data_IF_174353046429
#
_entry.id   IF_174353046429
#
_cell.length_a   1.000
_cell.length_b   1.000
_cell.length_c   1.000
_cell.angle_alpha   90.00
_cell.angle_beta   90.00
_cell.angle_gamma   90.00
#
_symmetry.space_group_name_H-M   'P 1'
#
loop_
_entity.id
_entity.type
_entity.pdbx_description
1 polymer ?
#
# COMPACT_ATOMS: atom_id res chain seq x y z
N UNK A 1 -9.14 -12.74 -6.32
CA UNK A 1 -7.80 -12.24 -6.98
C UNK A 1 -7.98 -10.44 -6.70
N UNK A 2 -7.24 -10.08 -5.45
CA UNK A 2 -7.22 -8.97 -5.33
C UNK A 2 -6.05 -7.99 -6.76
N UNK A 3 -7.03 -6.90 -7.48
CA UNK A 3 -6.02 -5.91 -7.86
C UNK A 3 -6.70 -4.82 -8.27
N UNK A 4 -5.22 -4.00 -8.16
CA UNK A 4 -5.73 -1.91 -7.73
C UNK A 4 -5.95 -1.62 -9.25
N UNK A 5 -6.62 -0.82 -9.21
CA UNK A 5 -7.15 0.13 -10.66
C UNK A 5 -5.95 0.58 -10.84
N UNK A 6 -5.11 1.43 -9.99
CA UNK A 6 -4.13 2.38 -10.26
C UNK A 6 -3.27 0.99 -11.02
N UNK A 7 -2.68 -0.30 -10.93
CA UNK A 7 -1.73 -1.20 -11.17
C UNK A 7 -2.35 -1.49 -12.40
N UNK A 8 -3.52 -1.37 -12.93
CA UNK A 8 -4.46 -1.68 -14.27
C UNK A 8 -4.03 -0.55 -15.59
N UNK A 9 -4.10 0.71 -14.46
CA UNK A 9 -4.00 1.89 -15.10
C UNK A 9 -3.01 2.58 -15.90
N UNK A 10 -2.01 2.47 -15.16
CA UNK A 10 -0.40 2.33 -15.36
C UNK A 10 0.05 1.86 -16.92
N UNK A 11 -0.90 0.82 -17.30
CA UNK A 11 -0.43 0.15 -18.69
C UNK A 11 -1.29 1.11 -19.89
N UNK A 12 -2.01 1.87 -19.30
CA UNK A 12 -2.80 2.58 -20.63
C UNK A 12 -2.64 4.04 -20.43
N UNK A 13 -2.86 4.89 -21.62
CA UNK A 13 -2.73 6.73 -21.43
C UNK A 13 -3.53 6.90 -20.86
N UNK A 14 -4.71 6.53 -21.65
CA UNK A 14 -6.35 6.76 -20.90
C UNK A 14 -6.57 6.84 -20.21
N UNK A 15 -7.23 7.41 -19.41
CA UNK A 15 -7.79 7.16 -18.21
C UNK A 15 -9.28 6.30 -18.36
N UNK A 16 -9.11 5.02 -17.57
CA UNK A 16 -10.28 3.98 -17.43
C UNK A 16 -11.29 4.32 -16.02
N UNK A 17 -12.53 4.56 -16.33
CA UNK A 17 -13.83 4.39 -15.40
C UNK A 17 -13.79 3.30 -14.40
N UNK A 18 -13.30 3.06 -13.73
CA UNK A 18 -13.95 1.58 -12.74
C UNK A 18 -15.18 0.61 -12.80
N UNK A 19 -16.19 1.38 -12.78
CA UNK A 19 -17.62 1.27 -13.11
C UNK A 19 -17.58 0.32 -14.59
N UNK A 20 -17.23 1.19 -15.44
CA UNK A 20 -17.14 0.53 -17.14
C UNK A 20 -16.46 -0.41 -17.17
N UNK A 21 -15.52 -0.69 -16.56
CA UNK A 21 -14.30 -1.54 -16.59
C UNK A 21 -14.81 -2.74 -15.70
N UNK A 22 -15.63 -2.79 -14.47
CA UNK A 22 -15.79 -4.08 -14.12
C UNK A 22 -17.17 -4.24 -15.00
N UNK A 23 -17.96 -3.52 -15.03
CA UNK A 23 -18.88 -4.23 -15.52
C UNK A 23 -18.79 -5.29 -17.22
N UNK A 24 -17.96 -4.15 -17.50
CA UNK A 24 -17.01 -5.35 -19.18
C UNK A 24 -16.63 -6.31 -18.70
N UNK A 25 -15.57 -6.79 -17.73
CA UNK A 25 -14.90 -7.41 -17.03
C UNK A 25 -16.21 -8.67 -17.08
N UNK A 26 -16.90 -8.60 -16.16
CA UNK A 26 -18.29 -9.23 -15.77
C UNK A 26 -18.92 -10.30 -17.10
N UNK A 27 -18.90 -8.89 -18.35
CA UNK A 27 -19.80 -9.68 -19.41
C UNK A 27 -19.05 -10.47 -20.15
N UNK A 28 -17.60 -10.69 -20.40
CA UNK A 28 -16.93 -11.72 -20.99
C UNK A 28 -16.44 -12.70 -20.12
N UNK A 29 -17.08 -12.54 -18.87
CA UNK A 29 -16.76 -13.74 -18.37
C UNK A 29 -15.61 -13.68 -16.83
N UNK A 30 -14.96 -12.79 -17.21
CA UNK A 30 -14.14 -12.77 -15.57
C UNK A 30 -15.22 -11.83 -14.71
N UNK A 31 -15.35 -12.07 -13.71
CA UNK A 31 -16.51 -11.66 -12.58
C UNK A 31 -15.71 -10.67 -11.90
N UNK A 32 -15.99 -9.75 -11.22
CA UNK A 32 -15.52 -8.94 -10.57
C UNK A 32 -16.81 -8.59 -9.25
N UNK A 33 -16.44 -9.35 -8.37
CA UNK A 33 -17.15 -9.77 -6.86
C UNK A 33 -17.65 -8.46 -6.32
N UNK A 34 -16.24 -7.54 -6.18
CA UNK A 34 -16.71 -6.31 -5.15
C UNK A 34 -15.68 -5.30 -6.24
N UNK A 35 -16.11 -4.14 -5.90
CA UNK A 35 -14.91 -3.12 -5.82
C UNK A 35 -14.85 -1.76 -4.99
N UNK A 36 -13.96 -1.81 -4.32
CA UNK A 36 -13.13 -1.30 -3.04
C UNK A 36 -12.84 -0.37 -2.96
N UNK A 37 -13.21 1.11 -2.70
CA UNK A 37 -12.80 2.17 -2.55
C UNK A 37 -11.89 2.34 -1.64
N UNK A 38 -10.33 3.17 -1.94
CA UNK A 38 -9.50 3.20 -0.94
C UNK A 38 -9.31 5.29 -1.57
N UNK A 39 -10.36 5.74 -0.41
CA UNK A 39 -10.78 6.87 0.15
C UNK A 39 -9.95 8.02 1.24
N UNK A 40 -9.06 7.95 0.74
CA UNK A 40 -8.37 9.17 1.93
C UNK A 40 -8.37 10.39 1.37
N UNK A 41 -9.21 10.68 0.50
CA UNK A 41 -10.08 12.30 -0.16
C UNK A 41 -10.87 12.70 0.58
N UNK A 42 -11.81 11.58 1.11
CA UNK A 42 -13.01 12.24 1.82
C UNK A 42 -12.81 12.53 3.60
N UNK A 43 -11.13 11.93 3.98
CA UNK A 43 -10.71 12.19 5.43
C UNK A 43 -10.69 14.14 5.82
N UNK A 44 -11.17 13.90 7.22
CA UNK A 44 -11.23 15.13 8.48
C UNK A 44 -9.74 15.80 8.14
N UNK A 45 -9.78 17.26 7.32
CA UNK A 45 -8.39 17.96 7.42
C UNK A 45 -7.58 18.34 8.38
N UNK A 46 -8.28 17.51 9.54
CA UNK A 46 -7.83 17.64 11.09
C UNK A 46 -6.99 16.09 11.24
N UNK A 47 -7.15 15.04 10.25
CA UNK A 47 -6.06 14.44 10.28
C UNK A 47 -4.93 14.81 9.44
N UNK A 48 -4.05 14.70 10.18
CA UNK A 48 -2.78 15.96 9.38
C UNK A 48 -1.63 14.27 10.04
N UNK A 49 -0.52 14.98 8.75
CA UNK A 49 0.87 14.33 8.81
C UNK A 49 1.43 14.10 10.05
N UNK A 50 2.18 13.94 11.11
CA UNK A 50 3.17 13.96 12.50
C UNK A 50 4.03 13.07 11.97
N UNK A 51 5.26 13.16 13.23
CA UNK A 51 6.56 12.85 13.34
C UNK A 51 6.39 12.18 15.02
N UNK A 52 6.36 11.35 15.45
CA UNK A 52 7.01 10.72 16.36
C UNK A 52 8.56 11.33 16.68
N UNK A 53 8.66 12.06 17.72
CA UNK A 53 10.00 12.50 18.36
C UNK A 53 10.69 12.26 19.36
N UNK A 54 9.33 11.67 20.31
CA UNK A 54 9.84 10.62 21.81
C UNK A 54 8.79 9.63 22.00
N UNK A 55 9.10 8.11 22.34
CA UNK A 55 8.55 7.54 22.81
C UNK A 55 8.86 7.30 24.47
N UNK A 56 7.93 7.01 25.24
CA UNK A 56 8.47 6.68 26.72
C UNK A 56 6.73 5.61 26.93
N UNK A 57 7.33 4.48 28.32
CA UNK A 57 6.57 3.63 28.68
C UNK A 57 5.69 4.32 29.97
N UNK A 58 4.47 4.09 29.87
CA UNK A 58 3.24 4.60 30.23
C UNK A 58 3.31 3.63 31.52
N UNK A 59 3.57 4.89 32.60
CA UNK A 59 3.79 4.36 33.80
C UNK A 59 3.10 3.62 34.47
N UNK A 60 2.04 3.74 34.37
CA UNK A 60 0.90 2.63 34.98
C UNK A 60 0.08 1.81 34.22
N UNK A 61 0.65 1.11 32.72
CA UNK A 61 0.25 0.20 31.68
C UNK A 61 1.18 -0.13 30.80
N UNK A 62 1.59 -1.91 31.15
CA UNK A 62 2.59 -2.45 30.34
C UNK A 62 2.79 -2.14 28.81
N UNK A 63 1.61 -2.31 27.98
CA UNK A 63 1.34 -2.17 27.06
C UNK A 63 0.92 -0.73 26.01
N UNK A 64 0.96 0.00 26.90
CA UNK A 64 1.04 1.45 26.51
C UNK A 64 2.28 2.55 26.34
N UNK A 65 2.20 3.19 25.56
CA UNK A 65 3.33 4.36 25.57
C UNK A 65 2.93 5.55 25.23
N UNK A 66 3.76 6.43 25.91
CA UNK A 66 3.63 7.64 25.89
C UNK A 66 4.16 8.41 24.65
N UNK A 67 3.55 8.86 23.64
CA UNK A 67 4.28 9.64 22.52
C UNK A 67 4.20 10.88 22.14
N UNK A 68 5.31 11.70 21.76
CA UNK A 68 5.51 12.93 21.80
C UNK A 68 5.44 13.16 20.23
N UNK A 69 4.30 13.61 19.32
CA UNK A 69 3.98 14.19 17.96
C UNK A 69 4.35 15.07 17.89
N UNK A 70 4.90 15.85 16.80
CA UNK A 70 5.07 16.94 16.12
C UNK A 70 4.41 16.79 15.26
N UNK A 71 3.21 17.93 14.77
CA UNK A 71 2.46 18.15 13.64
C UNK A 71 2.83 19.12 13.32
N UNK A 72 4.29 19.87 13.31
CA UNK A 72 4.30 21.44 12.48
C UNK A 72 4.26 22.56 13.05
N UNK A 73 2.90 22.69 14.02
CA UNK A 73 2.32 23.39 14.75
C UNK A 73 2.29 23.49 15.93
N UNK A 74 2.56 22.16 16.52
CA UNK A 74 2.23 22.15 17.83
C UNK A 74 2.98 20.15 18.54
N UNK A 75 3.71 20.09 19.43
CA UNK A 75 3.87 19.06 19.81
C UNK A 75 2.71 18.50 20.65
N UNK A 76 2.19 17.32 20.14
CA UNK A 76 0.78 16.53 20.76
C UNK A 76 1.18 14.99 21.50
N UNK A 77 0.93 15.20 23.00
CA UNK A 77 1.14 14.20 23.88
C UNK A 77 0.08 13.18 23.49
N UNK A 78 0.45 11.70 22.58
CA UNK A 78 -0.59 10.95 22.05
C UNK A 78 0.10 9.30 23.32
N UNK A 79 -1.26 8.86 23.88
CA UNK A 79 -1.12 7.47 24.47
C UNK A 79 -1.28 6.54 23.62
N UNK A 80 -0.55 5.30 22.88
CA UNK A 80 -0.54 4.92 22.52
C UNK A 80 -0.15 3.21 22.79
N UNK A 81 -1.24 2.29 22.05
CA UNK A 81 -0.84 0.55 22.34
C UNK A 81 -0.13 -0.07 21.58
N UNK A 82 -0.03 0.53 19.85
CA UNK A 82 0.52 -0.51 19.19
C UNK A 82 2.06 -0.34 19.23
N UNK A 83 2.50 -1.34 18.85
CA UNK A 83 4.29 -1.69 19.10
C UNK A 83 5.26 -1.95 18.02
N UNK A 84 4.16 -1.57 16.68
CA UNK A 84 4.98 -0.90 15.55
C UNK A 84 5.87 0.35 15.23
N UNK A 85 5.39 0.97 16.21
CA UNK A 85 6.06 3.01 16.37
C UNK A 85 7.51 2.77 16.93
N UNK A 86 8.10 3.50 16.10
CA UNK A 86 9.32 4.40 16.68
C UNK A 86 9.82 5.66 16.46
N UNK A 87 10.66 6.19 17.16
CA UNK A 87 11.22 7.63 16.90
C UNK A 87 11.87 7.76 15.60
N UNK A 88 10.94 9.35 15.01
CA UNK A 88 11.31 9.16 13.66
C UNK A 88 9.83 9.11 12.68
N UNK A 89 9.38 7.87 12.88
CA UNK A 89 8.31 7.71 12.21
C UNK A 89 7.18 8.58 11.88
N UNK A 90 7.14 8.52 10.06
CA UNK A 90 5.87 9.64 10.03
C UNK A 90 4.75 8.86 9.93
N UNK A 91 3.59 8.94 10.47
CA UNK A 91 2.21 8.73 10.84
C UNK A 91 0.96 9.27 10.74
N UNK A 92 0.09 9.27 10.33
CA UNK A 92 -1.41 10.03 10.38
C UNK A 92 -2.20 10.14 11.44
N UNK A 93 -1.94 11.35 12.19
CA UNK A 93 -2.98 12.09 13.04
C UNK A 93 -3.69 12.50 13.08
N UNK A 94 -4.81 12.33 13.99
CA UNK A 94 -6.29 12.62 14.01
C UNK A 94 -6.08 13.36 15.53
N UNK A 95 -6.79 14.76 14.98
CA UNK A 95 -6.50 16.17 15.96
C UNK A 95 -7.54 15.72 16.46
N UNK A 96 -7.30 17.01 17.96
CA UNK A 96 -8.85 16.65 18.83
C UNK A 96 -10.15 18.20 17.61
N UNK A 97 -11.19 17.39 17.66
CA UNK A 97 -12.17 17.55 16.54
C UNK A 97 -12.30 16.57 15.57
N UNK A 98 -11.35 16.21 14.87
CA UNK A 98 -11.55 15.43 13.70
C UNK A 98 -12.29 14.21 13.59
N UNK A 99 -12.80 14.16 12.86
CA UNK A 99 -13.96 12.63 12.41
C UNK A 99 -13.27 11.93 11.80
N UNK A 100 -13.52 10.69 12.42
CA UNK A 100 -12.86 9.22 11.62
C UNK A 100 -13.82 8.59 10.66
N UNK A 101 -13.53 8.29 10.02
CA UNK A 101 -15.21 7.53 8.87
C UNK A 101 -15.90 6.86 9.92
N UNK A 102 -15.44 5.93 10.57
CA UNK A 102 -16.56 5.48 11.42
C UNK A 102 -17.42 6.35 12.17
N UNK A 103 -17.29 7.40 12.71
CA UNK A 103 -18.17 8.52 13.07
C UNK A 103 -17.45 8.76 14.30
N UNK A 104 -16.53 8.28 14.86
CA UNK A 104 -16.04 8.26 16.17
C UNK A 104 -15.24 9.91 15.76
N UNK A 105 -15.90 10.94 16.81
CA UNK A 105 -14.84 11.69 17.10
C UNK A 105 -14.29 12.01 18.36
N UNK A 106 -12.81 12.78 17.71
CA UNK A 106 -11.46 12.38 18.42
C UNK A 106 -11.68 13.67 19.54
N UNK A 107 -11.62 13.41 20.86
CA UNK A 107 -11.88 14.55 21.95
C UNK A 107 -10.09 14.28 22.91
N UNK A 108 -10.10 14.82 23.61
CA UNK A 108 -9.33 15.19 24.55
C UNK A 108 -9.61 13.84 25.63
N UNK A 109 -8.85 13.18 25.85
CA UNK A 109 -8.82 11.79 26.96
C UNK A 109 -8.28 11.63 27.65
N UNK A 110 -8.09 11.08 28.81
CA UNK A 110 -7.68 10.68 29.95
C UNK A 110 -7.22 8.71 29.83
N UNK A 111 -6.19 8.03 29.70
CA UNK A 111 -6.04 6.75 29.66
C UNK A 111 -5.11 7.00 30.98
N UNK A 112 -5.41 5.83 31.65
CA UNK A 112 -4.81 4.79 32.89
C UNK A 112 -3.87 6.29 33.27
N UNK A 113 -4.72 7.86 33.83
CA UNK A 113 -4.38 9.00 34.65
C UNK A 113 -3.58 9.62 33.61
N UNK A 114 -2.61 9.49 31.90
CA UNK A 114 -2.07 10.10 31.56
C UNK A 114 -3.07 10.98 30.84
N UNK A 115 -2.93 12.07 29.71
CA UNK A 115 -3.79 12.85 29.12
C UNK A 115 -3.32 12.64 27.16
N UNK A 116 -4.20 12.46 26.60
CA UNK A 116 -3.87 12.44 25.29
C UNK A 116 -4.74 13.13 24.16
N UNK A 117 -4.29 13.73 23.62
CA UNK A 117 -4.34 15.11 22.60
C UNK A 117 -4.57 15.03 21.38
N UNK A 118 -4.95 13.96 21.23
CA UNK A 118 -5.12 13.38 19.76
C UNK A 118 -4.64 11.48 19.19
N UNK A 119 -5.21 11.08 18.11
CA UNK A 119 -5.02 9.54 18.23
C UNK A 119 -3.64 9.48 16.96
N UNK A 120 -3.49 8.24 16.92
CA UNK A 120 -2.09 7.88 15.75
C UNK A 120 -2.97 7.02 14.92
N UNK A 121 -3.05 7.37 14.02
CA UNK A 121 -4.03 5.87 13.07
C UNK A 121 -3.61 5.03 12.37
N UNK A 122 -4.15 3.74 12.33
CA UNK A 122 -4.14 2.81 11.06
C UNK A 122 -4.75 2.96 9.97
N UNK A 123 -4.73 1.99 9.14
CA UNK A 123 -5.88 1.65 8.24
C UNK A 123 -6.89 1.92 8.12
N UNK A 124 -7.41 0.80 9.06
CA UNK A 124 -8.56 0.48 9.29
C UNK A 124 -9.54 1.72 10.01
N UNK A 125 -8.80 2.41 11.11
CA UNK A 125 -9.27 3.71 11.48
C UNK A 125 -9.54 4.47 10.37
N UNK A 126 -8.77 4.90 9.72
CA UNK A 126 -8.62 5.58 8.36
C UNK A 126 -9.42 4.99 7.08
N UNK A 127 -10.41 3.77 7.99
CA UNK A 127 -11.79 3.38 7.00
C UNK A 127 -11.29 2.81 5.61
N UNK A 128 -9.83 2.31 5.18
CA UNK A 128 -9.42 1.36 4.03
C UNK A 128 -9.79 0.23 4.18
N UNK A 129 -9.87 -0.51 3.18
CA UNK A 129 -10.35 -1.63 2.67
C UNK A 129 -9.37 -2.98 3.23
N UNK A 130 -7.68 -2.21 2.61
CA UNK A 130 -6.83 -2.96 3.51
C UNK A 130 -5.62 -2.87 4.18
N UNK A 131 -4.84 -4.03 4.72
CA UNK A 131 -3.90 -3.32 5.71
C UNK A 131 -2.73 -3.43 5.46
N UNK A 132 -1.93 -2.73 5.88
CA UNK A 132 0.14 -3.05 5.60
C UNK A 132 0.41 -2.92 6.56
N UNK A 133 0.15 -3.47 7.75
CA UNK A 133 0.78 -3.25 8.53
C UNK A 133 -0.57 -3.46 10.03
N UNK A 134 -0.12 -4.57 11.09
CA UNK A 134 -0.71 -4.56 12.39
C UNK A 134 -0.72 -3.36 13.12
N UNK A 135 -1.05 -2.22 13.27
CA UNK A 135 -1.30 -1.10 14.14
C UNK A 135 -0.99 -0.04 13.56
N UNK A 136 -0.40 1.11 14.22
CA UNK A 136 -0.43 2.38 13.01
C UNK A 136 0.12 2.26 11.85
N UNK A 137 0.06 3.26 10.94
CA UNK A 137 0.36 3.33 9.48
C UNK A 137 1.57 4.35 9.44
N UNK A 138 2.52 3.93 9.20
CA UNK A 138 3.71 4.44 8.76
C UNK A 138 4.25 4.76 7.54
N UNK A 139 4.38 5.93 7.61
CA UNK A 139 4.45 6.35 6.14
C UNK A 139 5.87 6.70 5.53
N UNK A 140 5.89 7.19 4.37
CA UNK A 140 7.43 7.08 4.10
C UNK A 140 8.16 8.67 4.64
N UNK A 141 9.64 8.73 4.25
CA UNK A 141 10.08 10.41 5.07
C UNK A 141 9.73 11.31 4.21
N UNK A 142 9.18 11.35 3.08
CA UNK A 142 9.25 12.34 1.92
C UNK A 142 7.17 12.45 1.93
N UNK A 143 6.65 12.64 3.08
CA UNK A 143 5.69 13.11 3.45
C UNK A 143 5.79 14.40 4.10
N UNK A 144 5.07 15.49 3.85
CA UNK A 144 5.39 16.79 5.00
C UNK A 144 4.48 16.68 5.92
N UNK A 145 5.58 17.41 7.02
CA UNK A 145 4.54 17.32 8.38
C UNK A 145 3.57 17.76 8.22
N UNK A 146 2.46 18.00 9.23
CA UNK A 146 1.48 18.97 9.24
C UNK A 146 0.65 18.96 7.96
N UNK A 147 0.79 18.59 7.06
CA UNK A 147 -0.04 18.67 6.04
C UNK A 147 -1.02 18.01 6.53
N UNK A 148 -2.04 18.06 5.90
CA UNK A 148 -3.59 17.65 6.12
C UNK A 148 -3.82 15.84 5.16
N UNK A 149 -3.94 14.72 5.77
CA UNK A 149 -3.31 13.51 4.76
C UNK A 149 -4.36 13.55 3.75
N UNK A 150 -5.43 13.67 3.71
CA UNK A 150 -6.14 14.05 1.99
C UNK A 150 -6.12 15.37 1.15
N UNK A 151 -5.13 15.89 1.96
CA UNK A 151 -4.38 16.73 0.62
C UNK A 151 -3.24 16.38 0.15
N UNK A 152 -2.44 15.68 1.05
CA UNK A 152 -0.80 15.52 0.55
C UNK A 152 -0.44 14.44 -0.67
N UNK A 153 -0.82 12.97 -0.68
CA UNK A 153 -0.18 12.79 -2.21
C UNK A 153 -1.54 12.03 -2.40
N UNK A 154 -2.13 11.67 -3.66
CA UNK A 154 -2.90 10.72 -4.43
C UNK A 154 -2.85 9.26 -3.81
N UNK A 155 -3.33 8.83 -2.67
CA UNK A 155 -3.38 8.10 -2.27
C UNK A 155 -4.64 6.83 -2.23
N UNK A 156 -5.80 7.56 -3.04
CA UNK A 156 -6.48 7.02 -3.66
C UNK A 156 -6.55 5.53 -4.59
N UNK A 157 -7.83 5.03 -4.52
CA UNK A 157 -7.27 3.87 -5.65
C UNK A 157 -8.98 2.86 -5.15
N UNK A 158 -8.62 2.11 -6.19
CA UNK A 158 -9.72 0.83 -6.01
C UNK A 158 -9.25 0.05 -6.36
N UNK A 159 -9.84 -0.99 -5.28
CA UNK A 159 -9.31 -2.60 -5.30
C UNK A 159 -10.39 -3.47 -6.34
N UNK A 160 -10.41 -4.01 -6.94
CA UNK A 160 -10.77 -5.10 -7.62
C UNK A 160 -11.25 -6.38 -6.82
N UNK A 161 -11.76 -6.98 -6.61
CA UNK A 161 -11.88 -8.34 -5.98
C UNK A 161 -12.28 -9.27 -7.15
N UNK A 162 -11.96 -10.06 -7.99
CA UNK A 162 -12.04 -10.60 -9.37
C UNK A 162 -12.51 -12.30 -9.42
N UNK A 163 -12.98 -12.32 -9.61
CA UNK A 163 -12.88 -14.27 -10.00
C UNK A 163 -12.10 -14.94 -10.82
N UNK A 164 -11.17 -15.35 -10.73
CA UNK A 164 -10.74 -15.85 -12.09
C UNK A 164 -10.70 -17.47 -11.72
N UNK A 165 -11.39 -17.82 -13.23
CA UNK A 165 -11.58 -19.36 -13.17
C UNK A 165 -10.33 -20.09 -13.61
N UNK A 166 -9.68 -21.49 -13.45
CA UNK A 166 -8.87 -22.46 -13.10
C UNK A 166 -8.38 -22.06 -15.16
N UNK A 167 -8.95 -22.31 -16.05
CA UNK A 167 -8.55 -22.18 -17.10
C UNK A 167 -8.06 -20.47 -17.45
N UNK A 168 -7.95 -19.92 -16.64
CA UNK A 168 -7.54 -18.37 -17.11
C UNK A 168 -6.56 -17.75 -16.35
N UNK A 169 -5.61 -18.87 -16.14
CA UNK A 169 -4.29 -18.48 -15.65
C UNK A 169 -3.05 -17.30 -16.22
N UNK A 170 -3.62 -16.99 -17.10
CA UNK A 170 -3.45 -15.58 -17.95
C UNK A 170 -3.91 -14.43 -17.01
N UNK A 171 -5.02 -14.45 -16.95
CA UNK A 171 -5.40 -13.14 -15.93
C UNK A 171 -5.10 -13.10 -14.47
N UNK A 172 -3.91 -14.06 -13.88
CA UNK A 172 -3.66 -14.09 -12.27
C UNK A 172 -2.74 -12.59 -12.47
N UNK A 173 -2.97 -11.90 -12.92
CA UNK A 173 -1.95 -10.62 -13.13
C UNK A 173 -2.32 -9.53 -13.55
N UNK A 174 -1.92 -8.35 -13.01
CA UNK A 174 -2.44 -6.94 -13.19
C UNK A 174 -2.54 -6.63 -15.20
N UNK A 175 -1.33 -7.12 -15.16
CA UNK A 175 -0.84 -7.03 -17.16
C UNK A 175 -1.86 -8.19 -17.37
N UNK A 176 -2.30 -9.19 -17.23
CA UNK A 176 -3.06 -10.13 -17.84
C UNK A 176 -3.89 -9.58 -18.11
N UNK A 177 -4.86 -8.84 -16.44
CA UNK A 177 -6.19 -8.22 -16.42
C UNK A 177 -6.08 -6.73 -17.21
N UNK A 178 -5.17 -6.08 -17.77
CA UNK A 178 -5.25 -4.85 -18.52
C UNK A 178 -4.66 -5.72 -20.38
N UNK A 179 -4.39 -6.68 -20.51
CA UNK A 179 -4.82 -7.51 -21.69
C UNK A 179 -6.37 -7.14 -22.18
N UNK A 180 -6.92 -8.03 -21.17
CA UNK A 180 -8.27 -7.93 -21.33
C UNK A 180 -8.68 -6.88 -21.15
N UNK A 181 -8.63 -6.19 -20.92
CA UNK A 181 -9.29 -5.10 -20.97
C UNK A 181 -8.95 -4.51 -22.32
N UNK A 182 -7.45 -4.25 -22.93
CA UNK A 182 -7.45 -4.14 -24.33
C UNK A 182 -8.40 -4.12 -25.05
N UNK A 183 -8.41 -6.03 -25.04
CA UNK A 183 -9.29 -6.30 -26.01
C UNK A 183 -10.44 -6.21 -25.83
N UNK A 184 -11.10 -5.62 -24.81
CA UNK A 184 -12.73 -4.93 -24.43
C UNK A 184 -12.79 -4.17 -25.01
N UNK A 185 -12.12 -3.31 -24.82
CA UNK A 185 -12.58 -1.62 -25.28
C UNK A 185 -11.59 -1.17 -26.55
N UNK A 186 -10.68 -2.29 -26.94
CA UNK A 186 -10.14 -1.82 -28.28
C UNK A 186 -8.81 -0.93 -27.95
N UNK A 187 -8.02 -0.71 -27.02
CA UNK A 187 -7.25 0.17 -26.90
C UNK A 187 -6.01 -0.78 -26.73
N UNK A 188 -4.79 -0.23 -27.05
CA UNK A 188 -3.49 -0.75 -26.89
C UNK A 188 -2.66 -0.64 -25.49
N UNK A 189 -2.07 -1.43 -25.22
CA UNK A 189 -1.15 -1.21 -23.89
C UNK A 189 -0.28 -0.54 -24.22
N UNK A 190 0.57 0.34 -23.38
CA UNK A 190 1.57 0.95 -23.48
C UNK A 190 2.83 0.42 -24.17
N UNK A 191 3.71 0.81 -24.98
CA UNK A 191 4.90 -0.09 -25.17
C UNK A 191 6.28 -0.39 -24.44
N UNK A 192 6.66 -0.20 -23.56
CA UNK A 192 7.12 0.33 -22.65
C UNK A 192 7.19 -1.49 -21.77
N UNK A 193 5.77 -1.81 -21.73
CA UNK A 193 5.67 -3.14 -21.27
C UNK A 193 6.06 -4.26 -22.40
N UNK A 194 6.41 -4.03 -23.81
CA UNK A 194 6.83 -4.93 -24.47
C UNK A 194 8.33 -5.20 -24.20
N UNK A 195 8.82 -6.46 -23.31
CA UNK A 195 10.09 -6.91 -23.15
C UNK A 195 10.69 -7.07 -24.43
N UNK A 196 10.26 -6.98 -25.61
CA UNK A 196 11.38 -6.82 -26.69
C UNK A 196 12.27 -5.52 -26.74
N UNK A 197 11.79 -4.50 -26.09
CA UNK A 197 13.01 -3.50 -26.11
C UNK A 197 13.51 -2.85 -24.79
N UNK A 198 13.78 -3.65 -23.79
CA UNK A 198 14.27 -4.19 -22.34
C UNK A 198 16.11 -4.59 -22.96
N UNK A 199 16.77 -3.38 -24.00
CA UNK A 199 18.02 -3.64 -23.79
C UNK A 199 19.04 -3.50 -22.75
N UNK A 200 18.58 -3.80 -21.44
CA UNK A 200 19.36 -4.09 -20.04
C UNK A 200 20.29 -4.92 -21.19
N UNK A 201 21.32 -3.87 -21.10
CA UNK A 201 22.51 -5.02 -21.32
C UNK A 201 23.26 -5.88 -19.85
N UNK A 202 22.32 -7.28 -19.92
CA UNK A 202 22.85 -7.65 -18.66
C UNK A 202 24.03 -8.26 -19.84
N UNK A 203 25.15 -8.16 -18.24
CA UNK A 203 26.25 -8.53 -18.91
C UNK A 203 26.10 -10.13 -18.47
N UNK A 204 26.60 -11.02 -19.11
CA UNK A 204 26.06 -12.42 -18.92
C UNK A 204 27.53 -13.42 -18.47
N UNK A 205 27.62 -12.58 -17.18
CA UNK A 205 29.17 -13.44 -16.75
C UNK A 205 28.53 -15.36 -16.45
N UNK A 206 28.68 -15.96 -17.29
CA UNK A 206 28.52 -16.78 -17.41
C UNK A 206 29.62 -17.66 -15.71
N UNK A 207 30.29 -17.22 -15.89
CA UNK A 207 31.52 -17.97 -14.83
C UNK A 207 30.61 -18.33 -13.36
N UNK A 208 30.03 -17.03 -13.08
CA UNK A 208 29.17 -16.76 -11.92
C UNK A 208 28.33 -17.52 -11.31
N UNK A 209 27.54 -18.15 -12.16
CA UNK A 209 26.41 -19.12 -11.88
C UNK A 209 26.36 -20.35 -12.82
N UNK A 210 26.08 -21.40 -11.73
CA UNK A 210 26.48 -23.11 -11.58
C UNK A 210 24.92 -23.37 -12.03
N UNK A 211 24.30 -23.91 -13.01
CA UNK A 211 23.12 -24.69 -13.26
C UNK A 211 23.44 -25.70 -13.50
N UNK A 212 23.04 -26.64 -12.77
CA UNK A 212 22.29 -28.14 -13.11
C UNK A 212 20.98 -28.23 -13.75
N UNK A 213 20.59 -28.62 -14.66
CA UNK A 213 19.10 -29.40 -15.09
C UNK A 213 19.22 -30.80 -15.49
N UNK A 214 18.57 -31.72 -14.62
CA UNK A 214 18.22 -33.14 -14.57
C UNK A 214 17.18 -33.39 -14.76
N UNK A 215 16.43 -32.58 -15.79
CA UNK A 215 15.07 -33.14 -16.14
C UNK A 215 15.01 -32.45 -17.90
N UNK A 216 15.00 -33.28 -19.09
CA UNK A 216 14.28 -33.17 -20.15
C UNK A 216 13.30 -32.57 -20.45
N UNK A 217 12.32 -32.25 -19.29
CA UNK A 217 11.05 -31.60 -19.50
C UNK A 217 11.27 -30.15 -19.50
N UNK A 218 12.39 -29.74 -18.73
CA UNK A 218 12.68 -28.26 -18.68
C UNK A 218 13.55 -27.68 -20.36
N UNK A 219 12.40 -27.37 -21.48
CA UNK A 219 13.53 -26.55 -22.07
C UNK A 219 13.86 -25.16 -22.31
N UNK A 220 13.31 -23.96 -20.58
CA UNK A 220 14.18 -22.98 -21.28
C UNK A 220 13.90 -22.73 -19.38
N UNK A 221 14.75 -22.36 -18.60
CA UNK A 221 14.62 -21.80 -17.99
C UNK A 221 15.76 -20.64 -17.48
N UNK A 222 15.23 -19.17 -17.26
CA UNK A 222 16.26 -18.10 -16.90
C UNK A 222 16.09 -17.84 -15.87
N UNK A 223 17.54 -17.23 -15.45
CA UNK A 223 18.04 -16.89 -14.28
C UNK A 223 18.37 -15.36 -14.14
N UNK A 224 18.50 -14.91 -13.22
CA UNK A 224 19.23 -13.53 -13.02
C UNK A 224 19.60 -13.44 -11.53
N UNK A 225 21.19 -13.12 -11.68
CA UNK A 225 21.77 -13.18 -10.55
C UNK A 225 21.93 -11.15 -9.97
N UNK A 226 21.12 -11.15 -9.16
CA UNK A 226 21.72 -9.40 -8.06
C UNK A 226 22.42 -9.44 -7.04
N UNK A 227 23.11 -8.61 -6.87
CA UNK A 227 24.31 -8.74 -6.21
C UNK A 227 24.02 -7.32 -5.69
N UNK A 228 24.68 -7.36 -4.01
CA UNK A 228 24.83 -5.92 -3.38
C UNK A 228 23.34 -5.44 -2.76
N UNK A 229 22.77 -6.48 -2.54
CA UNK A 229 21.86 -6.44 -1.95
C UNK A 229 21.89 -6.41 -0.20
N UNK A 230 20.64 -5.07 0.18
CA UNK A 230 21.15 -4.96 1.91
C UNK A 230 19.66 -4.91 1.91
N UNK A 231 19.29 -6.18 3.00
CA UNK A 231 18.09 -6.36 3.64
C UNK A 231 17.29 -5.56 4.69
N UNK A 232 16.83 -4.81 4.27
CA UNK A 232 15.99 -3.97 5.21
C UNK A 232 14.18 -4.05 5.04
N UNK A 233 13.40 -2.89 6.06
CA UNK A 233 12.06 -3.07 6.05
C UNK A 233 11.59 -2.74 4.44
N UNK A 234 10.48 -3.18 4.09
CA UNK A 234 9.77 -2.20 2.56
C UNK A 234 9.67 -1.43 2.96
N UNK A 235 9.87 -0.06 1.80
CA UNK A 235 9.27 0.73 1.38
C UNK A 235 7.83 1.25 1.88
N UNK A 236 7.67 2.06 2.07
CA UNK A 236 5.81 1.93 2.32
C UNK A 236 5.36 2.47 0.92
N UNK A 237 6.06 2.39 0.07
CA UNK A 237 5.16 2.63 -1.42
C UNK A 237 4.88 1.32 -1.88
N UNK A 238 6.11 0.55 -1.82
CA UNK A 238 5.75 -1.45 -1.67
C UNK A 238 5.22 -2.23 -1.05
N UNK A 239 5.21 -1.46 0.43
CA UNK A 239 3.70 -2.28 1.05
C UNK A 239 2.53 -1.67 0.96
N UNK A 240 2.31 -0.75 0.48
CA UNK A 240 1.15 -0.35 -0.08
C UNK A 240 1.02 -0.86 -1.29
N UNK A 241 1.65 -0.99 -2.30
CA UNK A 241 1.52 -1.46 -3.22
C UNK A 241 1.08 -3.20 -3.03
N UNK A 242 2.33 -3.65 -2.32
CA UNK A 242 1.65 -5.35 -2.32
C UNK A 242 0.25 -5.48 -1.72
N UNK A 243 -0.05 -4.56 -0.35
CA UNK A 243 -1.30 -4.53 0.31
C UNK A 243 -2.74 -4.65 -0.72
N UNK A 244 -2.41 -4.11 -1.74
CA UNK A 244 -3.29 -3.57 -2.31
C UNK A 244 -3.72 -4.83 -3.27
N UNK A 245 -2.78 -5.71 -3.40
CA UNK A 245 -3.38 -7.26 -4.15
C UNK A 245 -3.58 -8.41 -2.70
N UNK A 246 -3.74 -7.90 -1.58
CA UNK A 246 -3.87 -8.98 -0.40
C UNK A 246 -2.46 -9.58 -0.20
N UNK A 247 -1.29 -9.19 -0.36
CA UNK A 247 0.49 -9.86 0.01
C UNK A 247 1.00 -9.10 0.84
N UNK A 248 1.03 -9.84 2.18
CA UNK A 248 2.27 -8.78 3.18
C UNK A 248 3.63 -8.93 2.58
N UNK A 249 4.14 -7.65 2.95
CA UNK A 249 5.57 -6.99 3.01
C UNK A 249 6.50 -8.43 3.89
N UNK A 250 7.48 -9.21 3.73
CA UNK A 250 8.59 -9.53 4.62
C UNK A 250 9.28 -8.24 4.57
N UNK A 251 10.17 -8.00 3.88
CA UNK A 251 11.35 -7.29 3.75
C UNK A 251 11.46 -6.31 2.42
N UNK A 252 12.13 -5.91 1.93
CA UNK A 252 12.36 -5.27 0.81
C UNK A 252 12.77 -5.90 -0.23
N UNK A 253 12.88 -7.43 -0.23
CA UNK A 253 13.28 -8.58 -1.17
C UNK A 253 12.47 -9.40 -1.06
N UNK A 254 11.51 -9.69 -0.29
CA UNK A 254 10.40 -10.75 -0.14
C UNK A 254 9.11 -10.20 -0.05
#
# INVERSE_FOLDING_TARGET
MLVSMSSIQQHFEESLDVNDISEKLTMVGIEVDSVNKCDFESLDDKIVIGQIKNIKKHPNADKLQICEVDTKTELLTIICGASNINNGDIIPVAKIGSKLPSGLKIKKSKIRDQESFGMMCSLEELGQPYQIDNGILILSTDFEIGEPLNKSRNLNDYILDIGITPNRGDCLSSLGIAREISSIIKKNIKSEYNYKNSSHNIDFDSDKLNVVIDSDDVRRYCLAKIDNLIVTKSPFWLKNFLAKFGISSVNNLV
#
